data_IF_485964677323
#
_entry.id   IF_485964677323
#
_cell.length_a   1.000
_cell.length_b   1.000
_cell.length_c   1.000
_cell.angle_alpha   90.00
_cell.angle_beta   90.00
_cell.angle_gamma   90.00
#
_symmetry.space_group_name_H-M   'P 1'
#
loop_
_entity.id
_entity.type
_entity.pdbx_description
1 polymer ?
#
# COMPACT_ATOMS: atom_id res chain seq x y z
N UNK A 1 -23.84 18.79 -14.59
CA UNK A 1 -22.70 17.86 -14.17
C UNK A 1 -24.06 16.65 -14.33
N UNK A 2 -23.73 15.54 -15.14
CA UNK A 2 -24.34 13.76 -15.19
C UNK A 2 -24.03 13.25 -13.43
N UNK A 3 -25.75 13.24 -13.06
CA UNK A 3 -26.07 12.95 -11.90
C UNK A 3 -26.15 11.24 -12.06
N UNK A 4 -24.62 10.59 -11.88
CA UNK A 4 -24.44 8.72 -12.19
C UNK A 4 -25.21 8.27 -10.75
N UNK A 5 -25.77 6.88 -11.12
CA UNK A 5 -26.19 6.28 -10.47
C UNK A 5 -25.26 5.52 -9.23
N UNK A 6 -25.44 4.80 -8.09
CA UNK A 6 -24.03 4.59 -7.13
C UNK A 6 -24.04 2.88 -8.42
N UNK A 7 -24.25 2.73 -9.12
CA UNK A 7 -24.18 1.45 -10.53
C UNK A 7 -23.17 1.81 -11.31
N UNK A 8 -23.68 2.94 -11.88
CA UNK A 8 -22.83 3.61 -12.63
C UNK A 8 -21.54 3.98 -12.65
N UNK A 9 -21.70 4.22 -11.37
CA UNK A 9 -19.90 5.01 -10.91
C UNK A 9 -19.25 3.38 -10.40
N UNK A 10 -19.95 2.60 -10.25
CA UNK A 10 -19.12 1.43 -9.60
C UNK A 10 -18.86 0.62 -10.89
N UNK A 11 -19.86 0.39 -11.97
CA UNK A 11 -19.14 0.34 -13.54
C UNK A 11 -17.93 1.13 -14.17
N UNK A 12 -18.19 2.12 -13.75
CA UNK A 12 -16.93 3.21 -14.07
C UNK A 12 -15.77 3.05 -13.60
N UNK A 13 -15.66 2.73 -12.32
CA UNK A 13 -14.95 2.27 -11.11
C UNK A 13 -14.13 0.60 -11.58
N UNK A 14 -14.62 -0.12 -12.53
CA UNK A 14 -14.38 -1.15 -12.85
C UNK A 14 -13.98 -1.65 -14.24
N UNK A 15 -14.75 -0.37 -15.13
CA UNK A 15 -13.51 0.11 -16.30
C UNK A 15 -12.54 0.57 -16.22
N UNK A 16 -12.33 1.48 -15.58
CA UNK A 16 -11.46 2.09 -14.86
C UNK A 16 -9.92 0.64 -14.32
N UNK A 17 -10.37 -0.02 -13.41
CA UNK A 17 -9.48 -1.31 -13.49
C UNK A 17 -9.15 -1.89 -14.42
N UNK A 18 -9.86 -2.49 -15.32
CA UNK A 18 -9.69 -3.72 -16.61
C UNK A 18 -8.64 -2.93 -17.25
N UNK A 19 -8.94 -1.70 -17.77
CA UNK A 19 -8.31 -0.66 -18.47
C UNK A 19 -6.45 -0.74 -18.08
N UNK A 20 -6.49 -0.08 -16.57
CA UNK A 20 -5.31 -0.10 -15.76
C UNK A 20 -4.45 -0.92 -15.87
N UNK A 21 -5.05 -2.27 -15.76
CA UNK A 21 -4.47 -3.62 -15.69
C UNK A 21 -3.98 -3.56 -16.87
N UNK A 22 -4.54 -3.60 -18.06
CA UNK A 22 -4.00 -4.30 -19.24
C UNK A 22 -2.71 -2.98 -19.84
N UNK A 23 -3.35 -1.79 -19.39
CA UNK A 23 -1.75 -0.70 -19.29
C UNK A 23 -1.13 -1.14 -18.73
N UNK A 24 -0.77 -1.42 -17.42
CA UNK A 24 0.06 -1.68 -16.66
C UNK A 24 1.01 -3.33 -17.31
N UNK A 25 0.23 -3.99 -17.49
CA UNK A 25 0.48 -5.51 -18.19
C UNK A 25 1.74 -5.07 -19.47
N UNK A 26 1.48 -4.10 -20.46
CA UNK A 26 2.04 -3.59 -21.18
C UNK A 26 3.30 -2.88 -21.23
N UNK A 27 3.15 -2.38 -20.06
CA UNK A 27 4.37 -1.29 -19.64
C UNK A 27 5.13 -2.37 -19.10
N UNK A 28 5.26 -3.22 -18.43
CA UNK A 28 5.78 -4.15 -17.43
C UNK A 28 6.55 -5.02 -18.48
N UNK A 29 6.00 -5.37 -19.88
CA UNK A 29 6.50 -6.46 -20.47
C UNK A 29 7.59 -5.70 -20.90
N UNK A 30 7.85 -4.05 -21.14
CA UNK A 30 9.07 -3.18 -21.91
C UNK A 30 9.67 -2.90 -20.94
N UNK A 31 9.39 -2.79 -19.63
CA UNK A 31 10.04 -1.68 -18.90
C UNK A 31 10.01 -2.12 -17.30
N UNK A 32 10.52 -3.56 -17.03
CA UNK A 32 9.81 -4.10 -15.94
C UNK A 32 11.03 -3.69 -14.72
N UNK A 33 11.86 -3.61 -14.85
CA UNK A 33 13.06 -2.96 -13.45
C UNK A 33 12.10 -1.40 -13.21
N UNK A 34 12.07 -0.88 -13.92
CA UNK A 34 11.37 0.85 -13.61
C UNK A 34 10.11 0.71 -12.70
N UNK A 35 9.06 -0.29 -13.29
CA UNK A 35 7.98 0.15 -12.24
C UNK A 35 7.93 -1.07 -11.53
N UNK A 36 8.68 -2.34 -11.25
CA UNK A 36 8.72 -2.87 -10.21
C UNK A 36 8.14 -3.20 -9.13
N UNK A 37 8.02 -1.89 -8.40
CA UNK A 37 7.55 -1.39 -7.12
C UNK A 37 5.39 -1.68 -7.30
N UNK A 38 5.10 -1.00 -8.37
CA UNK A 38 3.48 -1.05 -8.08
C UNK A 38 3.22 -2.38 -9.23
N UNK A 39 3.60 -3.19 -9.26
CA UNK A 39 2.93 -4.52 -9.78
C UNK A 39 1.79 -4.97 -9.03
N UNK A 40 0.76 -5.55 -9.93
CA UNK A 40 0.04 -6.17 -9.32
C UNK A 40 0.98 -7.33 -7.80
N UNK A 41 0.60 -7.04 -6.69
CA UNK A 41 1.17 -7.91 -6.06
C UNK A 41 1.62 -9.17 -5.60
N UNK A 42 0.56 -9.74 -6.86
CA UNK A 42 0.54 -11.39 -6.54
C UNK A 42 2.13 -11.74 -7.63
N UNK A 43 2.06 -10.43 -8.30
CA UNK A 43 3.12 -10.93 -9.82
C UNK A 43 4.27 -10.38 -9.32
N UNK A 44 4.19 -9.92 -8.47
CA UNK A 44 6.00 -8.67 -7.63
C UNK A 44 6.68 -9.60 -7.95
N UNK A 45 7.97 -9.40 -8.28
CA UNK A 45 8.92 -10.50 -8.42
C UNK A 45 9.90 -10.75 -7.14
N UNK A 46 9.50 -9.46 -6.11
CA UNK A 46 9.88 -9.26 -4.74
C UNK A 46 9.00 -10.46 -3.70
N UNK A 47 7.89 -10.70 -4.03
CA UNK A 47 6.93 -11.50 -3.46
C UNK A 47 7.50 -12.85 -3.82
N UNK A 48 8.03 -13.02 -5.54
CA UNK A 48 8.42 -14.81 -5.91
C UNK A 48 9.80 -15.29 -4.97
N UNK A 49 10.78 -14.36 -5.02
CA UNK A 49 12.26 -13.95 -4.34
C UNK A 49 11.96 -14.48 -3.02
N UNK A 50 11.31 -13.83 -2.21
CA UNK A 50 10.75 -13.53 -0.78
C UNK A 50 10.26 -15.20 0.03
N UNK A 51 9.24 -15.56 -1.21
CA UNK A 51 8.73 -16.59 -0.95
C UNK A 51 9.26 -18.19 -0.90
N UNK A 52 10.61 -18.16 -1.42
CA UNK A 52 11.36 -19.22 -1.67
C UNK A 52 12.49 -18.82 -0.40
N UNK A 53 12.78 -17.92 0.28
CA UNK A 53 13.51 -17.73 1.15
C UNK A 53 13.23 -18.68 2.52
N UNK A 54 13.50 -19.80 2.85
CA UNK A 54 13.42 -20.47 4.12
C UNK A 54 13.45 -19.61 5.78
N UNK A 55 14.55 -18.74 5.76
CA UNK A 55 14.42 -18.57 7.29
C UNK A 55 13.38 -17.28 7.34
N UNK A 56 12.33 -17.48 8.20
CA UNK A 56 11.38 -16.46 8.61
C UNK A 56 11.79 -15.35 8.60
N UNK A 57 13.35 -15.14 9.85
CA UNK A 57 13.84 -13.70 10.12
C UNK A 57 14.33 -12.75 8.71
N UNK A 58 14.88 -13.92 7.76
CA UNK A 58 15.26 -13.09 6.73
C UNK A 58 13.85 -12.65 5.55
N UNK A 59 12.97 -13.53 5.86
CA UNK A 59 11.68 -13.22 5.06
C UNK A 59 11.46 -11.79 5.35
N UNK A 60 11.34 -11.53 6.86
CA UNK A 60 10.52 -10.49 7.63
C UNK A 60 11.21 -9.16 7.56
N UNK A 61 12.78 -9.40 7.49
CA UNK A 61 13.60 -8.60 6.95
C UNK A 61 13.40 -7.91 5.68
N UNK A 62 13.49 -8.73 4.84
CA UNK A 62 12.88 -8.78 2.94
C UNK A 62 11.88 -7.29 3.24
N UNK A 63 10.88 -8.10 3.76
CA UNK A 63 9.38 -7.48 3.95
C UNK A 63 9.52 -5.91 4.27
N UNK A 64 9.89 -6.01 5.97
CA UNK A 64 10.24 -4.37 6.24
C UNK A 64 11.36 -3.62 5.45
N UNK A 65 12.36 -4.35 5.14
CA UNK A 65 13.64 -3.67 3.93
C UNK A 65 12.55 -2.71 2.85
N UNK A 66 11.91 -3.57 2.43
CA UNK A 66 11.18 -3.24 1.21
C UNK A 66 10.11 -2.26 0.95
N UNK A 67 9.65 -2.51 1.94
CA UNK A 67 8.82 -1.67 2.85
C UNK A 67 8.95 -0.61 3.06
N UNK A 68 9.65 -0.08 3.96
CA UNK A 68 10.69 1.07 4.50
C UNK A 68 11.52 1.89 3.60
N UNK A 69 11.52 1.31 2.39
CA UNK A 69 12.58 1.82 0.76
C UNK A 69 11.40 2.47 0.00
N UNK A 70 10.06 2.39 0.37
CA UNK A 70 8.76 2.37 -0.44
C UNK A 70 8.97 1.80 -1.74
N UNK A 71 9.27 0.35 -1.33
CA UNK A 71 9.58 -0.56 -2.46
C UNK A 71 10.72 -0.54 -3.59
N UNK A 72 11.24 0.05 -3.06
CA UNK A 72 12.71 0.29 -4.16
C UNK A 72 13.27 -0.64 -4.27
N UNK A 73 12.99 -1.38 -5.35
CA UNK A 73 13.47 -2.46 -6.48
C UNK A 73 14.92 -2.81 -6.12
N UNK A 74 15.92 -1.57 -6.83
CA UNK A 74 17.38 -1.31 -7.03
C UNK A 74 17.88 -1.88 -5.39
N UNK A 75 17.17 -0.71 -4.43
CA UNK A 75 18.01 -0.95 -2.84
C UNK A 75 17.31 -2.44 -2.37
N UNK A 76 16.45 -3.06 -2.59
CA UNK A 76 16.40 -4.32 -1.88
C UNK A 76 17.11 -5.36 -3.29
N UNK A 77 17.37 -5.40 -4.27
CA UNK A 77 18.40 -5.79 -4.70
C UNK A 77 20.02 -5.94 -4.14
N UNK A 78 20.59 -4.14 -4.09
CA UNK A 78 21.77 -4.42 -3.49
C UNK A 78 21.82 -5.04 -2.38
N UNK A 79 21.37 -5.05 -1.75
CA UNK A 79 21.03 -5.56 0.26
C UNK A 79 21.04 -7.02 -0.38
N UNK A 80 20.01 -7.96 -1.43
CA UNK A 80 19.65 -8.92 -1.69
C UNK A 80 21.44 -9.63 -1.77
N UNK A 81 22.10 -9.28 -2.95
CA UNK A 81 23.05 -9.57 -3.46
C UNK A 81 24.58 -8.97 -2.65
N UNK A 82 24.49 -8.10 -2.10
CA UNK A 82 25.59 -7.72 -1.00
C UNK A 82 25.46 -7.68 0.34
N UNK A 83 24.23 -7.50 0.95
CA UNK A 83 23.96 -7.57 2.52
C UNK A 83 23.97 -6.19 2.65
N UNK A 84 24.84 -5.52 3.74
CA UNK A 84 25.06 -4.68 4.66
C UNK A 84 25.75 -3.54 4.05
N UNK A 85 27.07 -4.10 3.25
CA UNK A 85 27.77 -3.44 2.10
C UNK A 85 27.27 -2.85 0.94
N UNK A 86 26.55 -3.41 0.17
CA UNK A 86 25.37 -3.10 -0.77
C UNK A 86 24.34 -1.86 -0.32
N UNK A 87 23.95 -1.88 1.28
CA UNK A 87 23.50 -0.61 1.31
C UNK A 87 24.30 0.05 1.37
N UNK A 88 24.94 0.48 2.17
CA UNK A 88 26.56 1.34 2.71
C UNK A 88 26.78 1.99 1.55
N UNK A 89 27.09 1.14 0.49
CA UNK A 89 27.42 1.86 -0.94
C UNK A 89 26.71 2.39 -1.31
N UNK A 90 25.23 2.34 -1.86
CA UNK A 90 24.30 2.79 -2.07
C UNK A 90 23.95 3.81 -1.94
N UNK A 91 23.87 4.14 -0.02
CA UNK A 91 23.89 5.68 0.37
C UNK A 91 24.92 6.81 0.43
N UNK A 92 26.25 5.87 0.58
CA UNK A 92 27.55 6.60 0.26
C UNK A 92 27.63 7.16 -1.07
N UNK A 93 27.08 6.69 -2.12
CA UNK A 93 26.89 7.17 -3.43
C UNK A 93 25.67 7.92 -3.89
N UNK A 94 24.76 7.75 -3.70
CA UNK A 94 23.68 8.24 -3.80
C UNK A 94 23.10 9.50 -2.88
N UNK A 95 24.06 10.29 -2.18
CA UNK A 95 24.16 11.68 -0.73
C UNK A 95 23.73 12.68 -2.05
N UNK A 96 23.59 12.82 -3.43
CA UNK A 96 23.58 13.89 -4.38
C UNK A 96 22.48 13.67 -5.30
N UNK A 97 21.75 12.74 -4.91
CA UNK A 97 20.45 12.63 -6.12
C UNK A 97 19.43 12.15 -4.59
N UNK A 98 18.55 12.96 -4.25
CA UNK A 98 17.64 12.84 -3.11
C UNK A 98 15.94 12.55 -4.50
N UNK A 99 16.85 12.36 -6.02
CA UNK A 99 15.59 11.99 -7.20
C UNK A 99 15.02 10.72 -7.07
N UNK A 100 16.33 9.59 -6.45
CA UNK A 100 16.44 7.74 -7.15
C UNK A 100 15.59 7.47 -5.36
N UNK A 101 16.06 8.26 -4.55
CA UNK A 101 15.54 7.65 -2.72
C UNK A 101 13.75 8.38 -2.21
N UNK A 102 13.04 7.50 -3.39
CA UNK A 102 11.74 8.18 -3.08
C UNK A 102 11.58 7.75 -1.34
N UNK A 103 11.02 8.65 -0.69
CA UNK A 103 10.46 8.18 0.37
C UNK A 103 10.68 6.90 1.55
N UNK A 104 12.31 7.29 1.94
CA UNK A 104 12.49 6.15 3.06
C UNK A 104 11.87 6.85 4.26
N UNK A 105 11.13 5.95 5.08
CA UNK A 105 10.74 5.68 6.39
C UNK A 105 11.46 6.08 7.26
N UNK A 106 11.62 6.93 8.05
CA UNK A 106 12.80 6.74 9.10
C UNK A 106 12.54 7.35 10.40
N UNK A 107 12.92 7.39 11.87
CA UNK A 107 12.19 8.68 12.77
C UNK A 107 13.44 9.32 12.46
N UNK A 108 12.69 10.43 13.05
CA UNK A 108 13.31 12.11 12.80
C UNK A 108 14.22 12.26 13.80
N UNK A 109 15.76 12.54 13.47
CA UNK A 109 16.79 12.51 13.71
C UNK A 109 17.40 11.66 14.02
N UNK A 110 17.56 9.90 13.14
CA UNK A 110 17.91 9.13 12.88
C UNK A 110 18.99 9.35 11.33
N UNK A 111 19.58 8.90 11.00
CA UNK A 111 20.85 8.82 9.86
C UNK A 111 20.02 6.99 9.25
N UNK A 112 19.61 7.28 7.68
CA UNK A 112 18.49 6.57 6.98
C UNK A 112 19.16 5.00 7.07
N UNK A 113 20.75 5.23 6.77
CA UNK A 113 21.84 3.93 6.92
C UNK A 113 21.95 3.05 7.84
N UNK A 114 22.31 3.62 9.07
CA UNK A 114 21.72 3.34 10.59
C UNK A 114 20.79 3.06 10.86
N UNK A 115 19.78 3.63 10.47
CA UNK A 115 18.25 3.38 10.56
C UNK A 115 18.05 1.26 9.98
N UNK A 116 18.69 1.74 8.47
CA UNK A 116 17.98 0.07 7.61
C UNK A 116 19.18 -0.30 8.31
N UNK A 117 20.17 -0.52 8.86
CA UNK A 117 20.97 -1.39 8.94
C UNK A 117 20.88 -2.25 10.31
N UNK A 118 20.70 -1.18 11.28
CA UNK A 118 20.63 -1.59 12.79
C UNK A 118 18.93 -1.72 13.02
N UNK A 119 17.97 -0.98 12.64
CA UNK A 119 16.82 -1.47 13.49
C UNK A 119 15.88 -2.18 12.49
N UNK A 120 15.77 -1.94 11.38
CA UNK A 120 15.26 -3.09 10.15
C UNK A 120 15.56 -4.31 10.91
N UNK A 121 16.29 -4.94 11.11
CA UNK A 121 16.80 -6.54 11.63
C UNK A 121 16.57 -6.81 12.85
N UNK A 122 16.48 -5.61 13.82
CA UNK A 122 16.01 -6.08 15.17
C UNK A 122 14.44 -6.01 15.35
N UNK A 123 13.68 -5.17 13.90
CA UNK A 123 12.21 -5.27 14.19
C UNK A 123 12.26 -6.39 13.27
N UNK A 124 12.38 -7.18 12.25
CA UNK A 124 12.53 -8.80 11.89
C UNK A 124 12.43 -9.69 13.04
N UNK A 125 13.67 -9.60 13.62
CA UNK A 125 13.55 -10.40 14.77
C UNK A 125 12.70 -10.59 16.09
N UNK A 126 12.06 -9.05 16.39
CA UNK A 126 10.97 -9.16 17.33
C UNK A 126 9.57 -9.65 16.58
N UNK A 127 9.46 -9.44 15.38
CA UNK A 127 8.35 -10.23 14.45
C UNK A 127 8.13 -11.73 14.82
N UNK A 128 9.21 -12.03 14.42
CA UNK A 128 9.80 -13.65 14.18
C UNK A 128 9.43 -14.04 15.41
N UNK A 129 9.84 -13.62 16.11
CA UNK A 129 9.02 -14.48 17.73
C UNK A 129 7.67 -13.82 18.03
N UNK A 130 6.88 -13.47 17.46
CA UNK A 130 5.59 -12.91 17.52
C UNK A 130 4.40 -14.04 16.70
N UNK A 131 5.23 -14.17 15.64
CA UNK A 131 4.52 -15.15 14.53
C UNK A 131 3.99 -16.34 15.01
N UNK A 132 5.34 -17.35 15.63
CA UNK A 132 5.30 -18.13 16.34
C UNK A 132 4.04 -18.06 17.73
N UNK A 133 3.38 -17.02 18.29
CA UNK A 133 2.13 -17.40 19.48
C UNK A 133 0.88 -17.48 18.75
N UNK A 134 0.45 -17.81 17.85
CA UNK A 134 -0.81 -17.71 17.83
C UNK A 134 -1.08 -19.11 16.49
N UNK A 135 -1.61 -19.64 17.15
CA UNK A 135 -2.40 -20.99 16.06
C UNK A 135 -3.07 -20.31 14.83
N UNK A 136 -3.07 -19.39 14.37
CA UNK A 136 -3.78 -18.92 12.77
C UNK A 136 -2.78 -18.04 12.64
N UNK A 137 -3.38 -17.62 11.00
CA UNK A 137 -2.81 -16.68 10.18
C UNK A 137 -3.07 -15.50 10.85
N UNK A 138 -2.23 -14.23 11.03
CA UNK A 138 -2.58 -12.91 11.25
C UNK A 138 -3.00 -12.65 10.19
N UNK A 139 -4.49 -11.58 10.82
CA UNK A 139 -4.89 -11.19 9.58
C UNK A 139 -4.00 -9.44 9.31
N UNK A 140 -3.91 -9.47 7.59
CA UNK A 140 -2.86 -7.71 7.54
C UNK A 140 -2.95 -7.09 8.19
N UNK A 141 -4.18 -6.63 8.83
CA UNK A 141 -4.24 -4.84 9.61
C UNK A 141 -3.65 -5.68 11.14
N UNK A 142 -4.16 -6.82 11.31
CA UNK A 142 -3.36 -6.58 12.89
C UNK A 142 -2.32 -6.87 12.51
N UNK A 143 -1.74 -7.88 11.40
CA UNK A 143 0.03 -7.79 11.80
C UNK A 143 0.66 -6.31 11.62
N UNK A 144 -0.21 -5.33 10.78
CA UNK A 144 0.38 -4.38 10.56
C UNK A 144 0.04 -3.01 11.91
N UNK A 145 -0.78 -3.59 12.35
CA UNK A 145 -0.33 -2.67 14.15
C UNK A 145 0.04 -3.51 14.64
N UNK A 146 0.70 -4.40 15.08
CA UNK A 146 1.64 -4.96 15.61
C UNK A 146 3.07 -4.20 15.40
N UNK A 147 3.32 -4.30 13.93
CA UNK A 147 4.54 -3.83 13.62
C UNK A 147 4.53 -2.12 13.98
N UNK A 148 3.48 -1.45 13.96
CA UNK A 148 3.55 -0.13 14.14
C UNK A 148 3.52 0.21 15.72
N UNK A 149 2.97 -0.62 16.39
CA UNK A 149 2.89 -0.69 17.97
C UNK A 149 4.53 -0.49 17.77
N UNK A 150 5.26 -1.36 17.52
CA UNK A 150 6.48 -1.77 17.87
C UNK A 150 7.89 -0.64 17.18
N UNK A 151 7.29 -0.43 16.29
CA UNK A 151 7.94 1.00 15.86
C UNK A 151 7.88 2.61 16.34
N UNK A 152 6.65 2.28 17.22
CA UNK A 152 6.27 3.78 17.86
C UNK A 152 7.05 3.45 19.44
N UNK A 153 7.09 2.37 19.64
CA UNK A 153 7.40 2.42 21.00
C UNK A 153 8.52 2.00 20.68
N UNK A 154 9.72 1.33 20.57
CA UNK A 154 10.93 0.68 20.09
C UNK A 154 11.36 1.64 19.80
N UNK A 155 11.53 2.05 18.42
CA UNK A 155 12.21 2.37 17.16
C UNK A 155 11.91 4.30 16.91
N UNK A 156 11.21 4.93 17.96
CA UNK A 156 10.68 6.07 17.56
C UNK A 156 10.14 6.87 16.91
N UNK A 157 9.01 6.22 16.71
CA UNK A 157 8.48 6.54 14.85
C UNK A 157 7.13 7.61 15.86
N UNK A 158 6.35 8.62 15.12
CA UNK A 158 5.24 8.75 15.72
C UNK A 158 4.10 8.00 14.94
N UNK A 159 4.38 7.51 13.80
CA UNK A 159 3.04 6.69 12.97
C UNK A 159 3.97 6.03 12.04
N UNK A 160 4.41 4.91 11.93
CA UNK A 160 4.54 4.18 10.88
C UNK A 160 3.29 2.94 9.98
N UNK A 161 2.65 3.07 10.12
CA UNK A 161 1.24 2.70 9.79
C UNK A 161 1.25 2.26 8.22
N UNK A 162 1.73 3.25 7.51
CA UNK A 162 1.85 3.18 6.01
C UNK A 162 2.88 2.07 5.77
N UNK A 163 4.07 1.89 6.06
CA UNK A 163 5.52 1.08 5.86
C UNK A 163 4.77 -0.20 6.32
N UNK A 164 4.54 -0.34 7.34
CA UNK A 164 3.89 -1.43 8.57
C UNK A 164 2.40 -1.87 7.24
N UNK A 165 1.23 -1.72 6.82
CA UNK A 165 0.71 -1.83 5.63
C UNK A 165 1.42 -2.86 4.85
N UNK A 166 2.21 -1.75 3.87
CA UNK A 166 2.64 -2.71 3.36
C UNK A 166 4.13 -3.71 3.23
N UNK A 167 4.39 -3.66 4.70
CA UNK A 167 5.28 -5.12 5.19
C UNK A 167 4.32 -5.77 5.30
N UNK A 168 2.99 -5.78 5.83
CA UNK A 168 2.03 -6.90 6.19
C UNK A 168 1.15 -7.52 5.10
N UNK A 169 1.35 -6.27 3.85
CA UNK A 169 0.99 -7.04 2.03
C UNK A 169 1.69 -7.86 2.20
N UNK A 170 3.37 -7.65 1.63
CA UNK A 170 4.18 -8.42 1.03
C UNK A 170 4.37 -9.78 1.72
N UNK A 171 4.60 -9.81 3.34
CA UNK A 171 4.08 -10.95 3.88
C UNK A 171 2.98 -11.67 3.97
N UNK A 172 2.36 -11.46 3.65
CA UNK A 172 0.55 -11.96 3.29
C UNK A 172 0.55 -12.76 1.76
N UNK A 173 1.82 -11.93 0.81
CA UNK A 173 1.41 -12.36 -0.51
C UNK A 173 2.65 -13.29 -0.56
N UNK A 174 3.56 -13.72 -0.14
CA UNK A 174 4.60 -14.37 0.17
C UNK A 174 4.16 -15.65 1.12
N UNK A 175 3.92 -15.35 2.18
CA UNK A 175 3.78 -16.49 3.40
C UNK A 175 2.58 -16.48 3.92
N UNK A 176 1.17 -16.95 3.21
CA UNK A 176 -0.35 -16.70 3.46
C UNK A 176 -0.53 -17.89 4.97
N UNK A 177 0.30 -18.45 5.33
CA UNK A 177 0.30 -19.61 6.25
C UNK A 177 0.70 -18.25 7.63
N UNK A 178 1.42 -17.31 7.58
CA UNK A 178 1.95 -16.22 8.68
C UNK A 178 0.47 -15.34 8.52
N UNK A 179 0.54 -14.72 7.21
CA UNK A 179 -0.47 -13.67 7.43
C UNK A 179 -1.48 -13.54 6.27
N UNK A 180 -2.42 -13.81 6.61
CA UNK A 180 -4.06 -13.68 5.30
C UNK A 180 -3.82 -12.69 4.45
N UNK A 181 -3.82 -13.15 3.15
CA UNK A 181 -3.72 -12.06 2.24
C UNK A 181 -5.19 -11.84 1.78
N UNK A 182 -6.50 -12.63 2.04
CA UNK A 182 -7.78 -12.74 1.81
C UNK A 182 -8.47 -11.80 3.07
N UNK A 183 -7.36 -11.48 4.40
CA UNK A 183 -8.25 -10.36 4.81
C UNK A 183 -8.41 -8.83 4.78
N UNK A 184 -9.74 -8.29 5.46
CA UNK A 184 -9.19 -6.88 5.07
C UNK A 184 -8.14 -5.93 5.87
N UNK A 185 -7.97 -5.07 4.68
CA UNK A 185 -6.63 -4.28 4.85
C UNK A 185 -7.62 -2.71 4.58
N UNK A 186 -7.50 -1.90 5.45
CA UNK A 186 -7.66 0.04 4.67
C UNK A 186 -6.16 0.36 4.34
N UNK A 187 -6.40 0.93 3.56
CA UNK A 187 -5.35 1.56 2.81
C UNK A 187 -5.13 3.30 3.46
N UNK A 188 -3.99 3.95 2.58
CA UNK A 188 -4.46 5.53 3.24
C UNK A 188 -5.31 6.63 2.23
N UNK A 189 -4.68 7.37 2.53
CA UNK A 189 -5.75 9.20 2.00
C UNK A 189 -6.42 8.62 0.75
N UNK A 190 -5.24 7.64 -0.43
CA UNK A 190 -5.80 7.83 -1.62
C UNK A 190 -6.56 6.92 -1.93
N UNK A 191 -7.16 6.04 -1.16
CA UNK A 191 -7.72 4.87 -1.15
C UNK A 191 -9.25 5.09 -0.72
N UNK A 192 -8.79 5.97 0.27
CA UNK A 192 -10.48 6.67 0.93
C UNK A 192 -11.26 7.91 0.06
N UNK A 193 -10.30 8.28 -0.93
CA UNK A 193 -10.84 9.52 -1.89
C UNK A 193 -11.22 8.80 -3.05
N UNK A 194 -10.59 7.86 -2.85
CA UNK A 194 -11.40 6.71 -4.25
C UNK A 194 -12.48 6.34 -4.06
N UNK A 195 -12.80 5.80 -2.41
CA UNK A 195 -14.00 5.37 -2.37
C UNK A 195 -14.87 6.06 -2.45
N UNK A 196 -14.95 7.13 -1.50
CA UNK A 196 -15.41 7.83 -1.66
C UNK A 196 -16.02 8.98 -2.66
N UNK A 197 -14.95 9.02 -3.79
CA UNK A 197 -15.63 8.87 -5.37
C UNK A 197 -16.76 7.99 -5.71
N UNK A 198 -16.40 6.95 -5.81
CA UNK A 198 -17.46 6.16 -6.29
C UNK A 198 -18.76 5.72 -5.24
N UNK A 199 -18.58 6.03 -4.17
CA UNK A 199 -20.09 6.14 -3.56
C UNK A 199 -20.52 7.14 -2.60
N UNK A 200 -19.65 8.37 -3.46
CA UNK A 200 -20.57 9.74 -3.33
C UNK A 200 -20.89 10.39 -2.20
N UNK A 201 -20.01 9.95 -1.16
CA UNK A 201 -19.69 10.69 0.21
C UNK A 201 -18.48 11.14 0.31
N UNK A 202 -18.26 11.86 1.63
CA UNK A 202 -17.29 12.34 2.14
C UNK A 202 -16.73 12.25 3.63
N UNK A 203 -15.47 12.65 3.85
CA UNK A 203 -14.94 12.49 5.23
C UNK A 203 -15.00 11.12 5.63
N UNK A 204 -14.84 9.96 4.75
CA UNK A 204 -15.33 8.85 5.56
C UNK A 204 -13.88 8.75 6.17
N UNK A 205 -12.77 8.85 6.03
CA UNK A 205 -11.29 8.58 6.49
C UNK A 205 -11.54 8.62 7.77
N UNK A 206 -11.92 10.04 8.15
CA UNK A 206 -11.80 11.01 9.77
C UNK A 206 -12.52 10.08 10.41
N UNK A 207 -13.90 9.69 10.03
CA UNK A 207 -15.04 9.10 10.49
C UNK A 207 -14.92 7.63 11.17
N UNK A 208 -14.49 7.02 10.37
CA UNK A 208 -14.33 5.21 10.83
C UNK A 208 -13.32 5.28 11.73
N UNK A 209 -14.21 4.61 12.74
CA UNK A 209 -13.87 3.88 13.85
C UNK A 209 -13.76 2.10 14.31
N UNK A 210 -12.60 1.37 14.25
CA UNK A 210 -13.04 -0.05 14.11
C UNK A 210 -11.82 -0.18 15.35
N UNK A 211 -11.76 -1.65 15.67
CA UNK A 211 -10.37 -2.25 16.43
C UNK A 211 -10.52 -3.64 15.79
N UNK A 212 -9.50 -4.08 15.84
CA UNK A 212 -9.77 -5.70 15.53
C UNK A 212 -9.63 -6.66 16.90
N UNK A 213 -10.68 -7.50 16.67
CA UNK A 213 -10.72 -8.63 17.95
C UNK A 213 -9.43 -9.66 17.76
N UNK A 214 -9.90 -10.56 18.80
CA UNK A 214 -8.70 -11.41 19.22
C UNK A 214 -8.74 -12.46 18.07
N UNK A 215 -9.74 -12.86 16.90
CA UNK A 215 -9.69 -13.38 16.03
C UNK A 215 -9.06 -12.67 15.02
N UNK A 216 -8.65 -11.49 15.09
CA UNK A 216 -7.84 -10.65 13.90
C UNK A 216 -8.76 -9.82 13.17
N UNK A 217 -10.39 -10.19 13.12
CA UNK A 217 -11.02 -9.72 12.19
C UNK A 217 -11.61 -8.34 12.34
N UNK A 218 -11.70 -7.50 11.29
CA UNK A 218 -12.50 -5.90 11.42
C UNK A 218 -13.75 -5.46 12.05
N UNK A 219 -13.82 -5.23 13.60
CA UNK A 219 -15.03 -4.95 14.09
C UNK A 219 -15.26 -3.59 14.04
N UNK A 220 -16.30 -2.94 13.40
CA UNK A 220 -16.91 -1.80 13.22
C UNK A 220 -17.15 -0.74 14.40
N UNK A 221 -16.78 0.03 15.14
CA UNK A 221 -17.27 1.22 16.30
C UNK A 221 -18.03 1.97 16.12
N UNK A 222 -18.69 2.28 15.07
CA UNK A 222 -19.43 3.37 14.57
C UNK A 222 -19.70 2.89 13.09
N UNK A 223 -21.39 3.61 12.42
CA UNK A 223 -21.86 3.66 11.57
C UNK A 223 -20.81 4.01 10.28
N UNK A 224 -20.08 4.95 10.41
CA UNK A 224 -19.10 5.05 9.27
C UNK A 224 -18.32 3.96 9.06
N UNK A 225 -18.14 3.14 9.83
CA UNK A 225 -16.77 1.93 10.00
C UNK A 225 -17.91 0.79 9.51
N UNK A 226 -19.12 0.98 9.60
CA UNK A 226 -19.88 0.37 9.38
C UNK A 226 -20.25 0.10 7.97
N UNK A 227 -20.66 1.52 7.14
CA UNK A 227 -20.51 1.79 6.26
C UNK A 227 -19.69 1.33 5.01
N UNK A 228 -18.57 1.48 5.74
CA UNK A 228 -17.39 1.47 5.24
C UNK A 228 -16.95 -0.14 4.60
N UNK A 229 -16.98 -1.50 5.89
CA UNK A 229 -17.09 -2.49 5.60
C UNK A 229 -18.47 -2.87 4.41
N UNK A 230 -19.45 -2.58 4.66
CA UNK A 230 -19.88 -2.54 3.58
C UNK A 230 -20.18 -2.34 1.91
N UNK A 231 -19.71 -0.70 1.90
CA UNK A 231 -18.97 -0.53 0.72
C UNK A 231 -18.16 -1.62 -0.03
N UNK A 232 -17.09 -1.93 0.80
CA UNK A 232 -16.49 -2.66 0.77
C UNK A 232 -16.72 -3.93 0.44
N UNK A 233 -17.45 -4.68 0.63
CA UNK A 233 -17.99 -5.53 0.68
C UNK A 233 -18.58 -5.72 -0.56
N UNK A 234 -19.22 -4.60 -0.88
CA UNK A 234 -20.27 -4.63 -2.34
C UNK A 234 -18.94 -4.16 -3.46
N UNK A 235 -18.19 -3.65 -3.44
CA UNK A 235 -17.19 -4.00 -3.95
C UNK A 235 -16.37 -4.91 -5.21
N UNK A 236 -16.10 -6.01 -3.65
CA UNK A 236 -15.65 -7.11 -3.49
C UNK A 236 -16.43 -8.24 -4.39
N UNK A 237 -17.76 -7.88 -3.91
CA UNK A 237 -18.91 -9.18 -4.20
C UNK A 237 -19.78 -8.40 -5.26
N UNK A 238 -19.52 -7.22 -6.30
CA UNK A 238 -19.66 -6.90 -7.01
C UNK A 238 -19.67 -7.94 -8.28
N UNK A 239 -21.08 -7.96 -9.53
CA UNK A 239 -20.98 -8.57 -10.92
C UNK A 239 -19.89 -8.30 -11.80
N UNK A 240 -19.60 -7.17 -12.03
CA UNK A 240 -18.60 -6.39 -12.98
C UNK A 240 -17.32 -6.22 -12.24
N UNK A 241 -16.72 -7.25 -11.08
CA UNK A 241 -15.90 -6.70 -10.19
C UNK A 241 -14.66 -7.92 -11.16
N UNK A 242 -13.43 -7.30 -11.90
CA UNK A 242 -12.58 -8.22 -13.13
C UNK A 242 -11.65 -8.72 -11.92
N UNK A 243 -11.70 -8.41 -10.49
CA UNK A 243 -10.56 -8.91 -9.49
C UNK A 243 -10.38 -9.89 -8.93
N UNK A 244 -10.21 -11.46 -9.02
CA UNK A 244 -10.32 -12.79 -8.42
C UNK A 244 -9.80 -13.14 -7.23
N UNK A 245 -8.53 -12.70 -7.28
CA UNK A 245 -7.43 -13.21 -5.89
C UNK A 245 -7.63 -11.50 -5.15
N UNK A 246 -7.24 -11.74 -4.09
CA UNK A 246 -6.56 -10.79 -3.19
C UNK A 246 -7.61 -9.72 -3.28
N UNK A 247 -9.05 -9.91 -3.07
CA UNK A 247 -9.95 -8.86 -3.87
C UNK A 247 -10.06 -7.72 -2.69
N UNK A 248 -9.73 -7.35 -1.42
CA UNK A 248 -9.64 -6.11 -0.84
C UNK A 248 -8.28 -5.69 -0.99
N UNK A 249 -7.05 -5.91 -1.19
CA UNK A 249 -6.06 -5.91 -1.28
C UNK A 249 -5.68 -5.20 -2.51
N UNK A 250 -6.21 -5.53 -3.62
CA UNK A 250 -6.33 -5.18 -5.30
C UNK A 250 -7.63 -3.99 -5.49
N UNK A 251 -8.15 -4.28 -5.10
CA UNK A 251 -9.32 -3.18 -4.85
C UNK A 251 -8.89 -1.45 -4.08
N UNK A 252 -8.06 -1.74 -2.88
CA UNK A 252 -7.52 -0.73 -2.32
C UNK A 252 -7.07 -0.01 -2.88
N UNK A 253 -5.85 -0.66 -3.36
CA UNK A 253 -4.75 -0.09 -4.78
C UNK A 253 -5.19 0.65 -5.97
N UNK A 254 -6.48 -0.42 -6.45
CA UNK A 254 -7.21 -0.25 -7.32
C UNK A 254 -8.04 1.34 -7.11
N UNK A 255 -8.66 1.79 -5.92
CA UNK A 255 -8.82 3.00 -5.73
C UNK A 255 -8.29 4.16 -5.23
N UNK A 256 -7.00 4.02 -5.14
CA UNK A 256 -6.08 4.94 -4.71
C UNK A 256 -5.37 5.47 -6.17
N UNK A 257 -5.32 4.11 -7.13
CA UNK A 257 -4.59 4.78 -8.47
C UNK A 257 -6.09 5.25 -9.24
N UNK A 258 -7.41 5.33 -8.93
CA UNK A 258 -8.58 5.65 -9.71
C UNK A 258 -8.61 6.91 -9.20
N UNK A 259 -8.76 7.12 -7.85
CA UNK A 259 -8.25 8.52 -7.56
C UNK A 259 -7.56 9.40 -8.30
N UNK A 260 -6.28 9.36 -8.10
CA UNK A 260 -5.31 10.02 -8.66
C UNK A 260 -5.59 10.35 -10.18
N UNK A 261 -5.83 9.35 -11.16
CA UNK A 261 -6.33 9.66 -12.38
C UNK A 261 -7.06 10.82 -12.58
N UNK A 262 -7.85 10.49 -11.60
CA UNK A 262 -9.18 11.45 -11.71
C UNK A 262 -8.52 12.94 -11.47
N UNK A 263 -8.04 13.01 -10.36
CA UNK A 263 -7.34 14.27 -9.32
C UNK A 263 -6.45 15.17 -10.53
N UNK A 264 -5.54 14.25 -11.70
CA UNK A 264 -4.91 14.39 -12.44
C UNK A 264 -5.75 15.04 -14.10
N UNK A 265 -6.99 14.01 -14.26
CA UNK A 265 -7.77 14.63 -15.50
C UNK A 265 -8.44 15.89 -15.14
N UNK A 266 -8.76 16.39 -13.94
CA UNK A 266 -9.07 17.18 -12.99
C UNK A 266 -8.15 18.80 -13.09
N UNK A 267 -6.79 18.54 -13.42
CA UNK A 267 -5.95 19.39 -12.88
C UNK A 267 -5.67 19.78 -11.46
N UNK A 268 -5.82 18.54 -10.61
CA UNK A 268 -5.50 18.87 -9.11
C UNK A 268 -4.36 18.76 -8.87
N UNK A 269 -3.78 17.89 -9.42
CA UNK A 269 -2.11 17.13 -9.20
C UNK A 269 -1.92 17.04 -10.49
N UNK A 270 -0.95 17.58 -10.49
CA UNK A 270 0.37 17.04 -11.60
C UNK A 270 0.65 15.63 -11.81
N UNK A 271 0.65 15.46 -13.39
CA UNK A 271 1.26 14.31 -13.64
C UNK A 271 2.66 13.40 -13.04
N UNK A 272 3.41 13.94 -13.02
CA UNK A 272 5.09 13.69 -12.95
C UNK A 272 5.44 12.64 -11.64
N UNK A 273 4.80 12.79 -10.64
CA UNK A 273 4.97 12.29 -9.82
C UNK A 273 4.04 11.32 -8.86
N UNK A 274 2.96 11.17 -9.58
CA UNK A 274 1.76 10.34 -8.89
C UNK A 274 1.00 8.96 -9.75
N UNK A 275 1.13 9.34 -11.06
CA UNK A 275 1.05 7.90 -11.86
C UNK A 275 2.46 7.56 -12.14
N UNK A 276 2.65 6.35 -12.10
CA UNK A 276 4.08 5.79 -12.97
C UNK A 276 4.53 5.88 -14.40
N UNK A 277 3.32 6.41 -14.69
CA UNK A 277 3.01 6.26 -16.71
C UNK A 277 2.83 7.47 -17.18
N UNK A 278 3.31 7.79 -17.89
CA UNK A 278 2.59 8.56 -18.62
C UNK A 278 1.20 8.76 -19.16
N UNK A 279 0.57 7.84 -19.00
CA UNK A 279 -0.60 7.53 -19.26
C UNK A 279 -1.81 8.30 -17.99
N UNK A 280 -2.49 8.62 -18.52
CA UNK A 280 -3.78 8.70 -17.47
C UNK A 280 -5.32 8.62 -18.24
N UNK A 281 -5.77 7.84 -17.61
CA UNK A 281 -7.08 6.97 -17.97
C UNK A 281 -7.99 8.59 -18.33
N UNK A 282 -8.90 8.47 -19.88
CA UNK A 282 -9.92 9.24 -20.27
C UNK A 282 -10.95 8.83 -19.83
N UNK A 283 -11.33 9.31 -18.22
CA UNK A 283 -12.64 9.09 -17.60
C UNK A 283 -13.24 10.32 -17.50
N UNK A 284 -14.16 10.67 -17.96
CA UNK A 284 -15.47 11.77 -17.37
C UNK A 284 -15.24 11.26 -16.50
N UNK A 285 -15.13 11.81 -15.55
CA UNK A 285 -15.39 12.09 -13.69
C UNK A 285 -15.05 13.47 -12.84
N UNK A 286 -15.98 13.85 -12.42
CA UNK A 286 -16.02 15.11 -12.14
C UNK A 286 -16.25 14.90 -10.10
N UNK A 287 -14.95 15.37 -9.85
CA UNK A 287 -14.22 15.74 -8.31
C UNK A 287 -15.21 16.46 -7.77
N UNK A 288 -15.86 15.14 -6.76
CA UNK A 288 -17.38 16.20 -5.74
C UNK A 288 -16.50 16.52 -4.29
N UNK A 289 -15.05 16.79 -3.78
CA UNK A 289 -15.13 16.47 -2.86
C UNK A 289 -14.28 18.35 -2.48
N UNK A 290 -14.32 18.81 -1.47
CA UNK A 290 -14.17 20.07 -0.98
C UNK A 290 -13.00 19.89 -0.36
N UNK A 291 -12.02 19.17 -0.56
CA UNK A 291 -10.83 18.81 0.06
C UNK A 291 -9.74 20.04 -0.09
N UNK A 292 -9.55 19.89 -1.68
CA UNK A 292 -9.18 20.74 -2.34
C UNK A 292 -8.93 22.07 -2.56
N UNK A 293 -10.55 22.87 -2.15
CA UNK A 293 -11.01 24.01 -1.86
C UNK A 293 -9.62 24.82 -0.95
N UNK A 294 -9.56 24.34 0.31
CA UNK A 294 -8.21 24.06 1.11
C UNK A 294 -6.79 24.42 0.82
N UNK A 295 -6.64 23.78 -0.45
CA UNK A 295 -5.42 24.15 -0.92
C UNK A 295 -5.19 25.48 -2.09
N UNK A 296 -5.88 25.93 -2.41
CA UNK A 296 -5.97 26.96 -3.45
C UNK A 296 -6.18 28.16 -2.65
N UNK A 297 -6.60 27.92 -1.78
CA UNK A 297 -6.34 29.51 -0.40
C UNK A 297 -5.18 29.97 0.35
N UNK A 298 -3.81 29.02 0.12
CA UNK A 298 -2.22 29.15 0.79
C UNK A 298 -1.37 29.49 -0.20
N UNK A 299 -1.86 29.65 -1.80
CA UNK A 299 -0.56 29.75 -2.65
C UNK A 299 -0.58 31.26 -3.06
#
# INVERSE_FOLDING_TARGET
>A
MKDWTQEERTEKFFEFCRAYDHRKDSLLKENYQQFSHRLHWHECPFVEDVSNIANKELVLHSCLLFSFTNEHWQTFCEWKYHGVDGLKARFENNRHSRSDLFQIYYPKGTKVDEWLINSVPKAANAMHKILGAKNRPYSMMEFAKILNEYFVNEQGFRNAMYPCKNAARHVAMSHPEWVNPNSFLHGGTGFFDGLQQVFDCSNLMSKVKYEIDENGEYVALNNSAKQFIEMMNYLVNHKSNPIYTQKYLNIEDKLCFFYKHIAIKNGVKSTTKQIPYDWVYPIEWSLKTNRYDRLTHDA
#
